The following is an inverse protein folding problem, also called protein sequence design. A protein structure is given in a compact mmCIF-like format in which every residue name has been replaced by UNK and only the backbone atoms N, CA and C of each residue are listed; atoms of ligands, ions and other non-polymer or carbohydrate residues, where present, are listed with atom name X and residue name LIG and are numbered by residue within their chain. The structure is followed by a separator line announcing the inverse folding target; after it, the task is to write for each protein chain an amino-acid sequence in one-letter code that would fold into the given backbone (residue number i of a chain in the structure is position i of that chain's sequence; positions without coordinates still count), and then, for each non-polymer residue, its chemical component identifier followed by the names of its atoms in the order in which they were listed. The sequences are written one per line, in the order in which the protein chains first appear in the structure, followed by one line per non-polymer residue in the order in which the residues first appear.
data_IF_316747655061
#
_entry.id   IF_316747655061
#
_cell.length_a   1.000
_cell.length_b   1.000
_cell.length_c   1.000
_cell.angle_alpha   90.00
_cell.angle_beta   90.00
_cell.angle_gamma   90.00
#
_symmetry.space_group_name_H-M   'P 1'
#
loop_
_entity.id
_entity.type
_entity.pdbx_description
1 polymer ?
#
# COMPACT_ATOMS: atom_id res chain seq x y z
N UNK A 1 4.00 -17.09 11.21
CA UNK A 1 4.48 -16.08 10.95
C UNK A 1 5.02 -14.72 11.64
N UNK A 2 5.65 -14.07 11.84
CA UNK A 2 6.12 -13.08 12.80
C UNK A 2 5.17 -11.89 12.40
N UNK A 3 4.02 -11.31 13.15
CA UNK A 3 2.95 -10.20 12.85
C UNK A 3 4.32 -9.33 12.97
N UNK A 4 4.20 -7.95 11.93
CA UNK A 4 5.26 -6.63 11.82
C UNK A 4 4.51 -5.74 11.98
N UNK A 5 4.52 -4.57 13.31
CA UNK A 5 3.89 -3.23 12.63
C UNK A 5 4.64 -2.46 11.65
N UNK A 6 3.90 -1.71 10.95
CA UNK A 6 4.38 -0.38 10.08
C UNK A 6 5.05 0.28 11.02
N UNK A 7 6.29 1.19 10.65
CA UNK A 7 7.05 1.83 11.36
C UNK A 7 6.32 2.93 11.74
N UNK A 8 5.58 4.05 11.08
CA UNK A 8 5.03 5.32 10.67
C UNK A 8 6.10 6.47 11.00
N UNK A 9 7.42 5.91 10.58
CA UNK A 9 8.49 7.52 10.26
C UNK A 9 8.54 8.13 9.66
N UNK A 10 7.59 7.69 8.29
CA UNK A 10 7.21 9.08 7.36
C UNK A 10 6.62 10.65 8.37
N UNK A 11 7.73 11.81 8.26
CA UNK A 11 6.79 12.59 8.71
C UNK A 11 5.79 13.05 7.85
N UNK A 12 4.65 13.75 8.35
CA UNK A 12 3.01 13.74 8.25
C UNK A 12 2.76 15.25 7.45
N UNK A 13 2.50 15.26 6.53
CA UNK A 13 2.42 16.80 6.13
C UNK A 13 3.69 16.86 5.02
N UNK A 14 4.79 16.19 4.94
CA UNK A 14 5.61 16.24 4.14
C UNK A 14 5.34 15.39 2.95
N UNK A 15 6.04 15.49 1.46
CA UNK A 15 5.83 15.21 0.39
C UNK A 15 6.82 13.83 0.62
N UNK A 16 6.50 12.41 0.44
CA UNK A 16 7.44 11.48 0.58
C UNK A 16 8.40 11.09 -0.57
N UNK A 17 9.06 10.13 -0.52
CA UNK A 17 10.53 9.87 -1.59
C UNK A 17 9.53 9.80 -2.82
N UNK A 18 10.17 10.42 -3.23
CA UNK A 18 10.09 9.91 -4.95
C UNK A 18 9.89 8.41 -5.75
N UNK A 19 9.69 7.79 -6.56
CA UNK A 19 9.78 6.68 -7.19
C UNK A 19 9.90 7.46 -8.66
N UNK A 20 10.06 5.91 -9.65
CA UNK A 20 9.50 5.36 -10.89
C UNK A 20 10.17 4.14 -10.62
N UNK A 21 8.82 3.10 -10.93
CA UNK A 21 8.65 2.07 -11.43
C UNK A 21 7.87 1.22 -12.13
N UNK A 22 8.28 0.02 -12.73
CA UNK A 22 7.45 -0.74 -13.39
C UNK A 22 6.22 -2.03 -12.78
N UNK A 23 5.37 -1.77 -13.67
CA UNK A 23 4.84 -3.14 -13.40
C UNK A 23 5.23 -4.44 -14.28
N UNK A 24 4.23 -5.48 -13.89
CA UNK A 24 4.51 -6.61 -14.26
C UNK A 24 4.60 -7.07 -15.67
N UNK A 25 4.63 -5.82 -16.51
CA UNK A 25 4.82 -5.80 -18.55
C UNK A 25 5.86 -4.76 -18.90
N UNK A 26 6.47 -4.23 -17.44
CA UNK A 26 7.26 -3.21 -18.00
C UNK A 26 6.95 -1.74 -17.97
N UNK A 27 5.70 -1.33 -17.96
CA UNK A 27 5.31 -0.12 -18.21
C UNK A 27 5.67 0.55 -16.59
N UNK A 28 6.11 1.57 -17.22
CA UNK A 28 6.84 2.37 -15.94
C UNK A 28 6.02 3.81 -15.42
N UNK A 29 5.70 3.74 -14.09
CA UNK A 29 4.99 4.92 -13.40
C UNK A 29 5.70 5.56 -12.70
N UNK A 30 5.25 6.79 -12.89
CA UNK A 30 5.90 8.07 -11.62
C UNK A 30 4.65 9.03 -10.61
N UNK A 31 5.55 8.31 -9.62
CA UNK A 31 4.63 8.50 -8.33
C UNK A 31 4.21 10.16 -8.27
N UNK A 32 4.73 11.35 -9.00
CA UNK A 32 4.51 12.93 -9.50
C UNK A 32 3.17 12.48 -10.28
N UNK A 33 3.31 11.54 -11.56
CA UNK A 33 2.14 11.93 -12.43
C UNK A 33 0.83 11.01 -11.53
N UNK A 34 0.99 9.85 -10.83
CA UNK A 34 -0.16 8.84 -9.86
C UNK A 34 -0.87 9.94 -9.27
N UNK A 35 0.20 10.88 -8.79
CA UNK A 35 -0.55 11.82 -7.10
C UNK A 35 -0.58 13.35 -8.01
N UNK A 36 -0.74 13.01 -9.48
CA UNK A 36 -1.30 14.77 -9.72
C UNK A 36 -2.50 15.32 -9.17
N UNK A 37 -2.65 16.18 -8.32
CA UNK A 37 -3.76 17.07 -7.83
C UNK A 37 -4.45 16.19 -7.65
N UNK A 38 -4.74 14.55 -7.22
CA UNK A 38 -5.64 14.13 -6.59
C UNK A 38 -5.05 13.32 -5.21
N UNK A 39 -5.90 12.96 -3.93
CA UNK A 39 -5.59 11.65 -2.97
C UNK A 39 -5.04 10.90 -3.98
N UNK A 40 -4.05 10.24 -3.17
CA UNK A 40 -3.19 9.06 -3.70
C UNK A 40 -3.01 8.17 -2.58
N UNK A 41 -3.82 6.79 -2.51
CA UNK A 41 -3.51 5.26 -1.89
C UNK A 41 -2.33 5.36 -2.36
N UNK A 42 -1.09 5.10 -1.66
CA UNK A 42 0.17 4.01 -1.93
C UNK A 42 0.35 3.06 -1.19
N UNK A 43 0.51 1.60 -1.59
CA UNK A 43 0.08 0.90 -0.86
C UNK A 43 1.31 -0.34 -0.92
N UNK A 44 1.99 -1.11 0.20
CA UNK A 44 3.42 -2.16 0.02
C UNK A 44 2.13 -3.43 0.41
N UNK A 45 2.20 -3.84 -0.81
CA UNK A 45 1.22 -5.22 -0.79
C UNK A 45 2.33 -6.34 -1.31
N UNK A 46 1.75 -7.76 -1.11
CA UNK A 46 2.66 -8.84 -1.86
C UNK A 46 1.02 -9.82 -1.87
N UNK A 47 1.63 -11.12 -3.27
CA UNK A 47 0.18 -12.14 -3.57
C UNK A 47 -0.06 -12.89 -2.30
N UNK A 48 1.00 -13.31 -1.61
CA UNK A 48 1.02 -14.85 -0.52
C UNK A 48 0.82 -14.15 0.99
N UNK A 49 1.07 -12.79 1.06
CA UNK A 49 0.98 -12.56 2.27
C UNK A 49 -0.61 -12.79 2.85
N UNK A 50 -1.24 -13.57 4.00
CA UNK A 50 -2.67 -13.47 4.33
C UNK A 50 -2.92 -12.49 4.66
N UNK A 51 -2.47 -11.86 5.29
CA UNK A 51 -3.03 -10.56 5.87
C UNK A 51 -3.51 -9.63 3.98
N UNK A 52 -2.88 -9.52 3.14
CA UNK A 52 -3.28 -9.11 1.71
C UNK A 52 -4.27 -10.14 1.30
N UNK A 53 -4.31 -11.47 1.06
CA UNK A 53 -5.27 -11.96 0.79
C UNK A 53 -6.76 -11.72 1.50
N UNK A 54 -6.65 -11.68 2.76
CA UNK A 54 -7.89 -10.92 3.99
C UNK A 54 -8.51 -9.96 3.36
N UNK A 55 -7.97 -8.67 3.14
CA UNK A 55 -8.35 -7.36 2.69
C UNK A 55 -8.68 -7.57 1.25
N UNK A 56 -8.02 -8.45 0.18
CA UNK A 56 -8.06 -8.01 -1.19
C UNK A 56 -8.84 -7.43 -1.76
N UNK A 57 -10.58 -8.32 -1.77
CA UNK A 57 -11.77 -8.30 -2.65
C UNK A 57 -12.38 -7.02 -2.02
N UNK A 58 -12.21 -6.57 -0.66
CA UNK A 58 -12.67 -5.54 0.13
C UNK A 58 -11.47 -4.60 -0.04
N UNK A 59 -10.41 -4.40 -0.26
CA UNK A 59 -9.54 -3.47 -0.94
C UNK A 59 -9.95 -2.59 -2.62
N UNK A 60 -10.42 -4.24 -3.27
CA UNK A 60 -10.94 -3.66 -4.30
C UNK A 60 -12.01 -2.90 -4.66
N UNK A 61 -12.98 -3.57 -4.37
CA UNK A 61 -14.44 -2.63 -3.72
C UNK A 61 -13.85 -1.27 -3.40
N UNK A 62 -13.63 -0.89 -1.95
CA UNK A 62 -13.02 0.07 -2.36
C UNK A 62 -12.69 1.24 -2.78
N UNK A 63 -11.59 0.76 -3.75
CA UNK A 63 -10.83 1.42 -5.03
C UNK A 63 -11.27 1.88 -5.33
N UNK A 64 -11.97 1.14 -6.36
CA UNK A 64 -13.45 1.71 -7.41
C UNK A 64 -14.83 2.46 -6.76
N UNK A 65 -14.86 2.55 -5.34
CA UNK A 65 -16.00 3.32 -5.14
C UNK A 65 -15.04 4.95 -5.19
N UNK A 66 -13.65 4.98 -4.11
CA UNK A 66 -13.15 6.14 -4.30
C UNK A 66 -12.50 6.81 -6.09
N UNK A 67 -12.41 5.74 -6.22
CA UNK A 67 -11.91 6.23 -8.25
C UNK A 67 -12.42 6.75 -8.88
N UNK A 68 -14.05 6.63 -8.62
CA UNK A 68 -15.15 7.22 -9.17
C UNK A 68 -14.86 8.65 -8.24
N UNK A 69 -14.74 8.59 -7.48
CA UNK A 69 -14.05 10.33 -6.40
C UNK A 69 -13.15 11.12 -6.80
N UNK A 70 -12.34 10.26 -7.25
CA UNK A 70 -11.19 11.32 -7.62
C UNK A 70 -9.84 11.20 -6.96
N UNK A 71 -9.50 9.66 -6.76
CA UNK A 71 -8.79 9.17 -5.44
C UNK A 71 -8.01 8.15 -6.40
N UNK A 72 -6.52 8.47 -6.90
CA UNK A 72 -5.62 7.22 -7.27
C UNK A 72 -5.36 6.51 -6.48
N UNK A 73 -5.23 4.56 -6.66
CA UNK A 73 -4.46 3.94 -6.15
C UNK A 73 -3.15 3.48 -6.80
N UNK A 74 -2.44 2.92 -6.16
CA UNK A 74 -1.40 2.50 -6.88
C UNK A 74 -0.78 1.31 -5.26
N UNK A 75 -0.50 0.17 -6.09
CA UNK A 75 0.37 -1.01 -5.59
C UNK A 75 1.73 -1.65 -5.21
N UNK A 76 2.33 -1.58 -4.66
CA UNK A 76 3.92 -1.99 -4.95
C UNK A 76 4.51 -2.84 -4.03
N UNK A 77 4.70 -4.05 -4.69
CA UNK A 77 5.71 -5.24 -4.39
C UNK A 77 7.05 -5.08 -4.57
N UNK A 78 7.41 -5.63 -3.09
CA UNK A 78 8.63 -5.32 -2.78
C UNK A 78 9.46 -6.47 -2.23
N UNK A 79 8.74 -7.64 -2.45
CA UNK A 79 8.98 -9.10 -1.61
C UNK A 79 10.02 -9.55 -2.76
N UNK A 80 11.01 -10.36 -2.37
CA UNK A 80 12.04 -10.64 -3.19
C UNK A 80 11.57 -12.26 -3.71
N UNK A 81 11.18 -12.02 -5.01
CA UNK A 81 10.35 -13.09 -5.70
C UNK A 81 11.40 -14.30 -6.25
N UNK A 82 12.96 -14.28 -5.86
CA UNK A 82 13.52 -15.82 -5.80
C UNK A 82 13.12 -16.43 -4.68
N UNK A 83 12.94 -16.18 -3.48
CA UNK A 83 12.82 -16.80 -2.43
C UNK A 83 11.71 -16.90 -2.32
N UNK A 84 10.56 -16.40 -2.76
CA UNK A 84 8.89 -16.05 -3.05
C UNK A 84 8.53 -16.15 -4.33
N UNK A 85 8.76 -17.03 -5.31
CA UNK A 85 7.96 -17.08 -6.00
C UNK A 85 6.55 -16.63 -6.54
N UNK A 86 5.49 -16.87 -5.14
CA UNK A 86 4.18 -16.88 -5.46
C UNK A 86 4.06 -15.10 -5.56
N UNK A 87 5.19 -14.30 -5.53
CA UNK A 87 5.31 -12.95 -5.55
C UNK A 87 6.05 -12.35 -6.83
N UNK A 88 6.19 -13.35 -7.63
CA UNK A 88 6.83 -12.84 -8.60
C UNK A 88 5.89 -11.74 -9.77
N UNK A 89 6.39 -11.49 -10.38
CA UNK A 89 6.25 -10.30 -11.61
C UNK A 89 5.02 -10.60 -12.25
N UNK A 90 5.17 -12.08 -12.74
CA UNK A 90 4.02 -12.71 -14.00
C UNK A 90 2.98 -13.37 -12.81
N UNK A 91 2.90 -13.04 -11.47
CA UNK A 91 1.71 -13.72 -10.83
C UNK A 91 0.70 -12.53 -10.42
N UNK A 92 1.73 -11.49 -10.34
CA UNK A 92 0.96 -10.21 -9.81
C UNK A 92 -0.65 -9.26 -11.14
N UNK A 93 -0.61 -9.55 -12.28
CA UNK A 93 -1.50 -9.73 -13.14
C UNK A 93 -2.99 -10.73 -12.72
N UNK A 94 -2.67 -12.18 -11.83
CA UNK A 94 -3.96 -12.48 -11.96
C UNK A 94 -4.10 -12.26 -10.35
N UNK A 95 -3.58 -11.76 -9.56
CA UNK A 95 -3.62 -11.36 -8.36
C UNK A 95 -4.67 -10.49 -8.21
N UNK A 96 -4.21 -9.03 -8.79
CA UNK A 96 -5.12 -8.04 -8.81
C UNK A 96 -6.61 -8.08 -9.54
N UNK A 97 -6.55 -8.78 -10.63
CA UNK A 97 -7.36 -9.23 -11.50
C UNK A 97 -8.69 -10.19 -10.68
N UNK A 98 -8.04 -11.20 -9.32
CA UNK A 98 -8.73 -11.71 -8.70
C UNK A 98 -10.00 -10.96 -7.72
N UNK A 99 -8.68 -10.01 -7.11
CA UNK A 99 -9.44 -8.84 -6.29
C UNK A 99 -10.11 -7.31 -6.60
N UNK A 100 -10.57 -7.67 -7.76
CA UNK A 100 -10.77 -6.75 -8.69
C UNK A 100 -10.12 -5.24 -8.53
N UNK A 101 -8.70 -5.49 -8.84
CA UNK A 101 -7.57 -3.99 -8.62
C UNK A 101 -7.60 -3.70 -10.39
N UNK A 102 -8.31 -2.66 -10.23
CA UNK A 102 -7.90 -2.06 -11.70
C UNK A 102 -7.20 -0.49 -11.70
N UNK A 103 -6.14 -1.19 -10.63
CA UNK A 103 -5.33 0.44 -10.47
C UNK A 103 -3.62 -0.15 -10.15
N UNK A 104 -2.25 0.50 -10.87
CA UNK A 104 -1.39 -0.13 -11.19
C UNK A 104 -0.96 -0.86 -10.02
N UNK A 105 -0.15 -2.18 -10.41
CA UNK A 105 0.22 -3.42 -9.64
C UNK A 105 1.91 -2.92 -9.97
N UNK A 106 2.86 -2.06 -8.90
CA UNK A 106 4.45 -2.11 -9.37
C UNK A 106 5.72 -3.08 -9.02
N UNK A 107 6.19 -3.33 -9.66
CA UNK A 107 7.36 -3.94 -8.84
C UNK A 107 8.73 -3.10 -8.40
N UNK A 108 8.69 -2.87 -7.35
CA UNK A 108 10.51 -3.03 -6.55
C UNK A 108 11.42 -3.41 -6.09
N UNK A 109 11.74 -4.13 -7.52
CA UNK A 109 12.57 -4.98 -7.34
C UNK A 109 14.10 -4.90 -6.80
N UNK A 110 14.66 -3.60 -6.23
CA UNK A 110 15.47 -3.08 -6.07
C UNK A 110 14.82 -3.11 -4.11
N UNK A 111 13.87 -2.71 -4.20
CA UNK A 111 13.77 -2.67 -2.55
C UNK A 111 13.88 -1.30 -1.75
N UNK A 112 14.17 -0.68 -2.81
CA UNK A 112 15.02 1.23 -2.40
C UNK A 112 13.59 1.57 -2.22
N UNK A 113 12.41 1.43 -2.69
CA UNK A 113 11.48 2.12 -2.74
C UNK A 113 10.77 1.70 -1.20
N UNK A 114 10.54 0.32 -0.95
CA UNK A 114 10.30 0.05 0.11
C UNK A 114 10.99 0.72 1.36
N UNK A 115 12.47 1.00 1.28
CA UNK A 115 13.41 1.11 2.45
C UNK A 115 12.77 2.50 2.62
N UNK A 116 13.21 3.36 1.27
CA UNK A 116 12.89 5.18 1.62
C UNK A 116 11.96 5.51 2.24
N UNK A 117 10.50 4.20 2.20
CA UNK A 117 9.28 4.73 2.75
C UNK A 117 9.32 4.30 3.81
N UNK A 118 10.35 3.37 4.33
CA UNK A 118 10.01 2.85 6.09
C UNK A 118 9.09 1.85 6.28
N UNK A 119 8.83 1.10 5.04
CA UNK A 119 7.77 -0.09 4.82
C UNK A 119 8.50 -1.09 5.28
N UNK A 120 7.21 -1.74 6.43
CA UNK A 120 7.57 -2.63 7.15
C UNK A 120 7.52 -3.92 6.76
N UNK A 121 5.89 -4.10 6.80
CA UNK A 121 4.79 -5.01 6.58
C UNK A 121 4.13 -5.09 5.55
N UNK A 122 3.48 -6.28 4.88
CA UNK A 122 2.15 -6.07 4.07
C UNK A 122 0.80 -6.62 4.38
N UNK A 123 -0.47 -5.76 4.62
CA UNK A 123 -0.54 -4.67 3.76
C UNK A 123 0.36 -3.57 4.30
N UNK A 124 0.90 -2.54 3.74
CA UNK A 124 1.22 -1.17 4.29
C UNK A 124 0.51 -0.22 3.63
N UNK A 125 -0.36 0.76 4.05
CA UNK A 125 -0.57 1.82 3.32
C UNK A 125 -0.53 3.24 3.90
N UNK A 126 -0.40 4.12 3.01
CA UNK A 126 0.05 5.46 2.94
C UNK A 126 -0.97 6.52 1.76
N UNK A 127 -1.37 7.64 2.52
CA UNK A 127 -2.52 7.97 1.58
C UNK A 127 -1.81 9.56 1.23
N UNK A 128 -1.77 9.88 0.26
CA UNK A 128 -1.26 11.69 -0.17
C UNK A 128 -2.31 12.47 0.08
N UNK A 129 -2.22 13.60 0.39
CA UNK A 129 -3.29 14.30 -0.17
C UNK A 129 -3.24 15.02 -1.81
N UNK A 130 -4.06 15.90 -1.68
CA UNK A 130 -4.22 16.40 -2.93
C UNK A 130 -3.00 17.26 -3.62
N UNK A 131 -1.99 17.95 -2.65
CA UNK A 131 -1.24 18.40 -3.08
C UNK A 131 0.58 17.32 -2.91
N UNK A 132 0.46 16.37 -2.68
CA UNK A 132 1.18 15.34 -2.89
C UNK A 132 2.17 15.17 -1.57
N UNK A 133 1.40 15.57 -0.32
CA UNK A 133 2.12 15.64 0.83
C UNK A 133 1.31 13.90 1.72
N UNK A 134 1.81 13.62 2.57
CA UNK A 134 1.61 12.12 3.26
C UNK A 134 0.75 12.65 4.44
N UNK A 135 -1.04 12.41 4.27
CA UNK A 135 -1.92 12.87 5.05
C UNK A 135 -1.94 11.82 6.02
N UNK A 136 -1.51 10.36 5.97
CA UNK A 136 -1.95 9.25 6.64
C UNK A 136 -1.04 8.00 6.38
N UNK A 137 -0.81 7.92 6.95
CA UNK A 137 0.05 6.45 7.38
C UNK A 137 -0.43 4.99 8.29
N UNK A 138 -0.95 4.06 7.74
CA UNK A 138 -1.41 3.34 9.03
C UNK A 138 -2.70 2.60 8.20
N UNK A 139 -3.02 1.53 8.98
CA UNK A 139 -3.86 0.24 8.80
C UNK A 139 -5.20 0.55 7.73
N UNK A 140 -5.54 -0.66 6.63
CA UNK A 140 -6.63 -0.55 6.06
C UNK A 140 -7.97 -0.73 6.79
N UNK A 141 -8.20 -1.43 7.63
CA UNK A 141 -9.08 -1.58 9.00
C UNK A 141 -8.32 -2.38 9.97
N UNK A 142 -9.15 -2.36 11.25
CA UNK A 142 -9.05 -3.19 12.55
C UNK A 142 -9.17 -4.76 11.97
N UNK A 143 -9.45 -5.32 11.04
CA UNK A 143 -9.65 -6.63 10.83
C UNK A 143 -8.68 -7.16 10.40
N UNK A 144 -8.52 -8.81 10.63
CA UNK A 144 -7.22 -9.53 10.95
C UNK A 144 -7.88 -10.64 10.28
N UNK A 145 -6.88 -11.62 9.59
CA UNK A 145 -7.29 -12.71 9.12
C UNK A 145 -7.52 -13.86 10.96
N UNK A 146 -8.77 -14.09 10.83
CA UNK A 146 -8.76 -15.01 12.07
C UNK A 146 -9.81 -14.29 13.45
N UNK A 147 -9.75 -12.91 13.52
CA UNK A 147 -10.20 -11.64 14.68
C UNK A 147 -12.09 -11.75 14.57
N UNK A 148 -12.43 -11.93 13.27
CA UNK A 148 -13.63 -11.71 13.49
C UNK A 148 -14.35 -10.37 13.28
N UNK A 149 -13.20 -9.74 13.33
CA UNK A 149 -13.93 -8.49 12.65
C UNK A 149 -14.44 -7.94 10.92
N UNK A 150 -15.03 -6.64 11.52
CA UNK A 150 -15.73 -6.39 9.13
C UNK A 150 -14.61 -6.46 8.91
N UNK A 151 -13.99 -6.73 7.60
CA UNK A 151 -13.23 -6.50 6.41
C UNK A 151 -14.02 -5.25 5.69
N UNK A 152 -13.62 -3.75 6.23
CA UNK A 152 -14.70 -2.72 5.68
C UNK A 152 -13.24 -1.68 4.77
N UNK A 153 -12.49 -2.10 5.25
CA UNK A 153 -11.65 -0.30 5.19
C UNK A 153 -12.22 0.97 5.82
N UNK A 154 -11.86 0.62 7.25
CA UNK A 154 -12.86 1.88 7.96
C UNK A 154 -12.20 2.79 8.34
N UNK A 155 -10.68 2.63 8.48
CA UNK A 155 -9.63 3.55 8.49
C UNK A 155 -8.91 4.41 7.72
N UNK A 156 -8.83 3.50 6.36
CA UNK A 156 -8.89 4.36 4.97
C UNK A 156 -9.35 4.87 4.36
N UNK A 157 -11.56 4.30 4.42
CA UNK A 157 -12.51 5.06 4.26
C UNK A 157 -12.35 5.99 4.78
N UNK A 158 -12.34 6.73 6.43
CA UNK A 158 -12.42 8.10 6.74
C UNK A 158 -11.35 8.61 6.26
N UNK A 159 -10.25 8.00 6.47
CA UNK A 159 -9.32 9.25 6.04
C UNK A 159 -9.57 9.47 4.54
N UNK A 160 -10.03 9.03 3.25
CA UNK A 160 -10.07 9.33 1.68
C UNK A 160 -11.37 10.26 2.02
N UNK A 161 -12.68 9.77 2.59
CA UNK A 161 -13.90 11.11 2.91
C UNK A 161 -13.19 12.51 3.60
N UNK A 162 -12.61 12.03 4.71
CA UNK A 162 -11.60 13.39 5.03
C UNK A 162 -11.25 14.01 4.20
N UNK A 163 -10.02 13.71 3.64
CA UNK A 163 -9.37 14.51 2.53
C UNK A 163 -9.96 15.21 1.41
N UNK A 164 -10.79 14.50 0.85
CA UNK A 164 -12.02 14.92 -0.07
C UNK A 164 -13.06 15.55 0.19
N UNK A 165 -13.03 16.08 1.53
CA UNK A 165 -14.13 16.96 1.89
C UNK A 165 -13.25 18.11 2.69
N UNK A 166 -11.74 18.02 1.97
CA UNK A 166 -10.95 19.13 2.55
C UNK A 166 -10.39 19.22 4.07
N UNK A 167 -10.72 18.24 4.33
CA UNK A 167 -10.21 18.31 6.22
C UNK A 167 -9.14 17.11 6.27
N UNK A 168 -8.21 17.30 7.59
CA UNK A 168 -7.13 16.60 7.59
C UNK A 168 -7.86 15.00 7.93
N UNK A 169 -6.45 13.96 7.75
CA UNK A 169 -7.14 12.74 7.94
C UNK A 169 -7.05 12.78 9.65
N UNK A 170 -8.32 11.81 9.83
CA UNK A 170 -8.18 11.14 11.45
C UNK A 170 -7.01 10.73 12.42
N UNK A 171 -7.28 11.36 13.20
CA UNK A 171 -6.09 11.10 14.44
C UNK A 171 -6.49 10.51 16.13
N UNK A 172 -5.90 9.71 16.37
CA UNK A 172 -4.40 9.25 16.23
C UNK A 172 -4.65 8.15 14.83
N UNK A 173 -3.45 8.20 14.10
CA UNK A 173 -3.23 7.00 13.52
C UNK A 173 -3.16 5.80 13.51
N UNK A 174 -3.74 4.44 12.96
CA UNK A 174 -3.43 3.78 13.64
C UNK A 174 -2.38 2.63 12.83
N UNK A 175 -0.98 2.05 13.34
CA UNK A 175 -0.80 1.53 12.40
C UNK A 175 -0.78 0.27 11.98
N UNK A 176 -0.56 0.34 10.26
CA UNK A 176 -0.65 -1.02 9.89
C UNK A 176 0.02 -2.26 10.60
N UNK A 177 -0.54 -3.75 10.56
CA UNK A 177 0.04 -5.16 11.04
C UNK A 177 -0.23 -6.14 10.23
N UNK A 178 0.80 -6.70 9.37
CA UNK A 178 0.76 -7.51 8.21
C UNK A 178 2.32 -8.40 8.78
N UNK A 179 2.45 -8.83 7.36
CA UNK A 179 4.01 -9.91 7.61
C UNK A 179 4.91 -8.76 7.39
N UNK A 180 6.31 -8.99 7.52
CA UNK A 180 7.51 -8.60 7.52
C UNK A 180 7.91 -8.94 5.78
N UNK A 181 8.04 -7.51 5.22
CA UNK A 181 8.45 -7.51 3.41
C UNK A 181 9.45 -8.84 3.54
N UNK A 182 10.17 -9.21 2.47
CA UNK A 182 10.93 -10.31 2.45
C UNK A 182 11.66 -9.56 1.93
N UNK A 183 12.82 -8.93 2.62
CA UNK A 183 13.93 -8.00 2.20
C UNK A 183 14.82 -9.51 1.26
N UNK A 184 15.65 -8.94 0.78
CA UNK A 184 16.62 -9.33 -0.26
C UNK A 184 18.63 -9.63 0.66
N UNK A 185 18.99 -10.69 0.76
CA UNK A 185 20.00 -10.55 1.67
C UNK A 185 21.09 -9.07 1.40
N UNK A 186 20.80 -8.20 2.82
CA UNK A 186 21.79 -7.13 2.53
C UNK A 186 20.53 -5.92 2.16
N UNK A 187 19.28 -6.12 1.81
CA UNK A 187 18.88 -5.03 1.93
C UNK A 187 17.91 -4.93 2.91
N UNK A 188 17.94 -5.40 4.07
CA UNK A 188 17.15 -5.39 5.49
C UNK A 188 17.28 -4.28 5.96
N UNK A 189 16.44 -2.96 6.38
CA UNK A 189 16.75 -2.12 6.77
C UNK A 189 16.65 -1.73 8.23
N UNK A 190 17.49 -1.04 8.93
CA UNK A 190 17.87 -1.41 10.22
C UNK A 190 16.46 -1.32 11.41
N UNK A 191 15.00 -0.90 10.88
CA UNK A 191 13.77 -0.51 11.40
C UNK A 191 13.21 -2.37 11.38
N UNK A 192 13.61 -3.08 10.46
CA UNK A 192 13.28 -4.28 10.04
C UNK A 192 13.17 -5.09 11.62
#
# INVERSE_FOLDING_TARGET
MARTPSTQRLPLGQPPPDFTLPDAVGKSFRLQDLASQKPTVVMFVCNHCPFVVHIRDALGRLAREFQVKGVNFVAINSNDASQYPEDAPARMPAFAREGGWDFPYLVDASQQVARAWHAACTPDFFVLDAAGRLAYAGQFDSSRPGNGAPVDGGDLRATLEALLAGRPAPSPQKPSLGCNIKWKAGNEPAFS
#
